data_IF_562744687649
#
_entry.id   IF_562744687649
#
_cell.length_a   1.000
_cell.length_b   1.000
_cell.length_c   1.000
_cell.angle_alpha   90.00
_cell.angle_beta   90.00
_cell.angle_gamma   90.00
#
_symmetry.space_group_name_H-M   'P 1'
#
loop_
_entity.id
_entity.type
_entity.pdbx_description
1 polymer ?
#
# COMPACT_ATOMS: atom_id res chain seq x y z
N UNK A 1 4.23 -31.23 -24.69
CA UNK A 1 3.41 -30.23 -25.55
C UNK A 1 2.45 -30.31 -25.00
N UNK A 2 1.99 -29.06 -24.28
CA UNK A 2 0.47 -29.33 -23.83
C UNK A 2 0.30 -28.15 -25.48
N UNK A 3 -0.99 -28.62 -25.58
CA UNK A 3 -1.51 -27.83 -26.82
C UNK A 3 -2.77 -26.43 -26.05
N UNK A 4 -2.51 -25.41 -25.80
CA UNK A 4 -3.64 -24.49 -25.06
C UNK A 4 -4.23 -23.29 -26.18
N UNK A 5 -5.24 -22.94 -25.57
CA UNK A 5 -5.68 -21.41 -25.95
C UNK A 5 -5.05 -19.65 -25.76
N UNK A 6 -4.93 -20.28 -24.23
CA UNK A 6 -3.69 -19.20 -23.66
C UNK A 6 -2.82 -19.72 -22.54
N UNK A 7 -1.94 -18.99 -22.01
CA UNK A 7 -0.71 -19.08 -21.14
C UNK A 7 -1.06 -18.04 -20.04
N UNK A 8 -1.20 -18.05 -18.81
CA UNK A 8 -1.02 -17.02 -17.76
C UNK A 8 -0.03 -17.28 -17.16
N UNK A 9 0.94 -16.25 -17.08
CA UNK A 9 2.10 -16.30 -16.04
C UNK A 9 1.00 -15.54 -14.53
N UNK A 10 1.69 -16.57 -13.64
CA UNK A 10 1.15 -15.93 -12.15
C UNK A 10 2.56 -16.61 -11.43
N UNK A 11 3.44 -15.64 -11.76
CA UNK A 11 4.56 -15.73 -10.99
C UNK A 11 5.45 -14.94 -10.01
N UNK A 12 4.60 -13.83 -9.87
CA UNK A 12 5.08 -13.34 -8.76
C UNK A 12 4.75 -11.97 -9.29
N UNK A 13 4.57 -10.57 -8.03
CA UNK A 13 4.36 -9.06 -7.93
C UNK A 13 5.68 -8.39 -8.05
N UNK A 14 5.66 -7.37 -8.38
CA UNK A 14 6.85 -6.38 -8.46
C UNK A 14 6.00 -4.95 -7.91
N UNK A 15 7.25 -4.20 -7.44
CA UNK A 15 7.18 -3.24 -6.87
C UNK A 15 6.80 -1.82 -8.57
N UNK A 16 5.39 -0.78 -8.23
CA UNK A 16 5.42 0.02 -9.19
C UNK A 16 6.45 0.65 -9.30
N UNK A 17 7.62 1.31 -10.00
CA UNK A 17 8.49 2.25 -10.92
C UNK A 17 7.88 3.36 -10.67
N UNK A 18 6.84 3.70 -11.36
CA UNK A 18 6.02 4.63 -11.41
C UNK A 18 6.12 5.76 -9.71
N UNK A 19 6.07 5.13 -8.88
CA UNK A 19 5.52 5.14 -7.33
C UNK A 19 7.13 6.75 -7.02
N UNK A 20 7.95 6.47 -7.78
CA UNK A 20 9.00 7.56 -7.29
C UNK A 20 10.00 7.20 -6.42
N UNK A 21 10.31 5.88 -6.34
CA UNK A 21 11.12 5.57 -5.37
C UNK A 21 12.14 4.96 -6.54
N UNK A 22 13.39 4.61 -6.52
CA UNK A 22 14.34 3.83 -7.06
C UNK A 22 14.37 2.24 -6.92
N UNK A 23 13.73 1.51 -7.98
CA UNK A 23 13.57 0.21 -7.98
C UNK A 23 14.34 -0.60 -9.10
N UNK A 24 14.60 -1.90 -8.89
CA UNK A 24 15.49 -2.82 -9.56
C UNK A 24 14.89 -4.01 -9.00
N UNK A 25 14.99 -5.19 -10.30
CA UNK A 25 14.35 -6.19 -9.68
C UNK A 25 13.12 -6.58 -9.59
N UNK A 26 12.53 -5.65 -9.54
CA UNK A 26 10.94 -6.08 -8.93
C UNK A 26 11.36 -5.27 -7.37
N UNK A 27 11.50 -4.81 -6.88
CA UNK A 27 12.05 -4.52 -5.66
C UNK A 27 12.38 -2.95 -5.30
N UNK A 28 11.76 -2.25 -4.38
CA UNK A 28 12.56 -0.99 -4.07
C UNK A 28 14.16 -1.02 -3.52
N UNK A 29 14.92 0.00 -3.92
CA UNK A 29 16.52 0.05 -3.81
C UNK A 29 16.75 0.51 -2.18
N UNK A 30 17.32 -0.29 -1.51
CA UNK A 30 17.55 0.02 -0.10
C UNK A 30 19.16 0.62 -0.08
N UNK A 31 18.83 1.20 0.89
CA UNK A 31 20.41 1.82 1.61
C UNK A 31 21.12 0.36 1.77
N UNK A 32 22.62 0.54 1.23
CA UNK A 32 23.66 -0.60 1.57
C UNK A 32 24.21 -0.63 2.78
N UNK A 33 24.49 0.44 3.36
CA UNK A 33 25.05 1.20 4.71
C UNK A 33 23.62 0.97 5.47
N UNK A 34 22.90 0.83 6.08
CA UNK A 34 22.16 0.99 6.67
C UNK A 34 22.12 1.93 8.03
N UNK A 35 21.50 2.78 8.42
CA UNK A 35 22.17 3.68 9.62
C UNK A 35 20.95 2.91 10.63
N UNK A 36 20.09 2.28 10.04
CA UNK A 36 18.63 1.97 11.09
C UNK A 36 18.26 0.30 11.09
N UNK A 37 19.67 -0.38 11.23
CA UNK A 37 19.35 -2.31 10.73
C UNK A 37 18.62 -2.68 11.75
N UNK A 38 17.87 -3.35 11.30
CA UNK A 38 17.45 -4.55 12.13
C UNK A 38 17.71 -6.14 11.85
N UNK A 39 18.10 -6.77 13.05
CA UNK A 39 18.92 -7.99 12.47
C UNK A 39 19.83 -7.75 11.43
N UNK A 40 20.56 -7.07 11.39
CA UNK A 40 21.82 -6.97 9.88
C UNK A 40 21.02 -6.81 8.88
N UNK A 41 19.46 -6.28 8.70
CA UNK A 41 18.69 -5.85 7.67
C UNK A 41 18.38 -4.34 7.24
N UNK A 42 18.73 -3.99 6.01
CA UNK A 42 18.05 -2.59 5.74
C UNK A 42 16.63 -2.23 5.17
N UNK A 43 15.83 -2.08 5.79
CA UNK A 43 14.43 -1.31 5.74
C UNK A 43 14.87 0.42 5.07
N UNK A 44 15.40 0.85 5.57
CA UNK A 44 15.29 1.90 4.99
C UNK A 44 15.81 2.20 3.31
N UNK A 45 14.88 2.86 2.53
CA UNK A 45 15.19 2.98 0.79
C UNK A 45 16.23 3.73 0.84
N UNK A 46 16.95 4.41 -0.82
CA UNK A 46 18.02 4.99 -0.69
C UNK A 46 17.53 6.65 -0.50
N UNK A 47 15.88 6.74 -0.47
CA UNK A 47 15.67 7.82 -0.21
C UNK A 47 15.09 8.06 1.46
N UNK A 48 16.42 9.13 2.26
CA UNK A 48 16.39 9.42 3.67
C UNK A 48 14.89 9.27 4.41
N UNK A 49 14.55 8.51 5.53
CA UNK A 49 13.20 8.51 6.13
C UNK A 49 12.25 7.64 5.00
N UNK A 50 12.84 7.28 4.20
CA UNK A 50 11.19 6.28 3.69
C UNK A 50 11.80 4.97 3.92
N UNK A 51 11.08 4.29 4.49
CA UNK A 51 10.70 2.64 4.65
C UNK A 51 10.03 1.65 4.17
N UNK A 52 11.20 0.59 3.90
CA UNK A 52 10.00 -0.01 2.79
C UNK A 52 9.97 -1.59 4.02
N UNK A 53 9.24 -2.19 3.79
CA UNK A 53 8.74 -3.47 3.96
C UNK A 53 7.84 -4.67 3.81
N UNK A 54 8.09 -5.98 3.84
CA UNK A 54 7.28 -6.75 3.11
C UNK A 54 7.83 -6.85 1.62
N UNK A 55 6.91 -7.40 0.77
CA UNK A 55 7.24 -7.93 -0.93
C UNK A 55 7.95 -6.55 -1.46
N UNK A 56 7.35 -5.16 -1.02
CA UNK A 56 8.22 -3.66 -1.46
C UNK A 56 9.37 -4.05 -0.99
N UNK A 57 10.00 -4.60 -0.32
CA UNK A 57 11.36 -4.65 0.12
C UNK A 57 11.87 -5.55 -0.53
N UNK A 58 11.55 -6.76 -0.97
CA UNK A 58 12.04 -8.18 -1.13
C UNK A 58 10.85 -9.01 -2.21
N UNK A 59 10.93 -8.60 -3.50
CA UNK A 59 9.75 -9.07 -4.62
C UNK A 59 9.54 -10.54 -4.22
N UNK A 60 8.48 -10.67 -4.15
CA UNK A 60 7.69 -11.90 -3.76
C UNK A 60 8.54 -13.34 -3.61
N UNK A 61 9.38 -12.96 -2.77
CA UNK A 61 10.30 -13.99 -1.92
C UNK A 61 10.32 -14.47 -1.46
N UNK A 62 9.93 -15.61 -1.00
CA UNK A 62 9.62 -16.60 -0.16
C UNK A 62 8.43 -16.64 0.92
N UNK A 63 7.87 -17.34 1.29
CA UNK A 63 6.56 -17.41 1.89
C UNK A 63 5.75 -16.22 2.85
N UNK A 64 4.79 -16.27 2.98
CA UNK A 64 4.16 -15.31 3.97
C UNK A 64 4.89 -14.66 5.43
N UNK A 65 5.46 -15.64 5.52
CA UNK A 65 6.61 -15.53 6.92
C UNK A 65 7.16 -14.59 6.51
N UNK A 66 8.09 -14.36 5.44
CA UNK A 66 8.96 -13.46 5.69
C UNK A 66 8.52 -12.20 5.52
N UNK A 67 6.96 -12.27 4.51
CA UNK A 67 6.41 -10.49 4.93
C UNK A 67 5.86 -10.16 6.10
N UNK A 68 5.71 -11.35 6.64
CA UNK A 68 5.37 -10.91 8.23
C UNK A 68 6.77 -10.41 9.20
N UNK A 69 7.79 -11.10 9.19
CA UNK A 69 8.89 -10.74 9.93
C UNK A 69 9.27 -9.46 9.31
N UNK A 70 9.14 -9.24 8.23
CA UNK A 70 9.38 -7.60 7.58
C UNK A 70 8.64 -6.25 7.90
N UNK A 71 7.01 -7.07 8.36
CA UNK A 71 5.79 -6.19 8.79
C UNK A 71 6.44 -5.92 10.55
N UNK A 72 6.72 -6.85 10.52
CA UNK A 72 7.41 -6.67 12.50
C UNK A 72 8.54 -6.05 12.94
N UNK A 73 9.54 -5.85 11.70
CA UNK A 73 10.86 -5.34 11.86
C UNK A 73 11.25 -4.18 11.41
N UNK A 74 10.22 -3.64 10.53
CA UNK A 74 10.45 -2.29 9.40
C UNK A 74 9.96 -1.26 10.72
N UNK A 75 9.27 -1.60 11.93
CA UNK A 75 8.32 -0.28 12.52
C UNK A 75 10.08 0.08 13.56
N UNK A 76 10.15 -1.08 13.53
CA UNK A 76 11.61 -1.39 14.80
C UNK A 76 12.92 0.12 13.95
N UNK A 77 13.02 -0.15 12.80
CA UNK A 77 13.89 0.61 11.95
C UNK A 77 13.43 1.83 11.79
N UNK A 78 12.07 2.27 11.84
CA UNK A 78 11.26 3.95 11.67
C UNK A 78 11.36 3.94 13.38
N UNK A 79 11.22 3.47 14.54
CA UNK A 79 11.51 3.98 15.72
C UNK A 79 13.30 4.33 15.97
N UNK A 80 14.24 3.71 15.12
CA UNK A 80 15.29 4.11 15.74
C UNK A 80 15.18 5.44 14.78
N UNK A 81 14.77 5.36 13.56
CA UNK A 81 14.91 6.64 12.87
C UNK A 81 14.14 8.18 13.74
N UNK A 82 13.28 7.74 13.91
CA UNK A 82 12.34 8.88 15.02
C UNK A 82 13.35 9.26 16.37
N UNK A 83 13.46 7.91 16.69
CA UNK A 83 14.82 8.87 17.92
C UNK A 83 16.12 9.93 17.03
N UNK A 84 16.19 9.96 16.41
CA UNK A 84 17.51 10.98 15.59
C UNK A 84 16.77 12.05 15.25
N UNK A 85 15.75 12.29 14.98
CA UNK A 85 14.78 13.32 14.49
C UNK A 85 14.66 14.02 16.00
N UNK A 86 14.79 15.60 15.93
CA UNK A 86 13.52 16.63 16.76
C UNK A 86 12.50 16.83 16.59
N UNK A 87 11.84 16.63 17.54
CA UNK A 87 10.38 16.46 17.57
C UNK A 87 10.00 17.70 16.67
N UNK A 88 9.68 17.53 15.82
CA UNK A 88 8.62 18.68 14.67
C UNK A 88 7.21 18.99 15.70
N UNK A 89 7.19 20.39 15.91
CA UNK A 89 5.75 20.59 15.60
C UNK A 89 4.88 20.34 14.35
N UNK A 90 4.74 19.25 14.20
CA UNK A 90 3.61 18.63 13.40
C UNK A 90 2.46 18.97 13.90
N UNK A 91 1.25 20.13 13.42
CA UNK A 91 -0.40 19.78 13.65
C UNK A 91 -0.45 18.81 12.88
N UNK A 92 -1.57 18.36 13.67
CA UNK A 92 -2.41 17.24 12.55
C UNK A 92 -3.71 18.16 11.64
N UNK A 93 -3.76 19.27 12.04
CA UNK A 93 -4.52 20.00 11.29
C UNK A 93 -3.73 20.59 9.94
N UNK A 94 -2.34 20.87 9.76
CA UNK A 94 -1.27 21.13 8.60
C UNK A 94 -1.44 19.80 8.31
N UNK A 95 -1.38 18.93 8.54
CA UNK A 95 -1.20 17.43 7.84
C UNK A 95 -2.19 17.19 7.22
N UNK A 96 -3.89 17.34 7.44
CA UNK A 96 -4.78 16.99 6.75
C UNK A 96 -4.89 18.62 6.07
N UNK A 97 -4.59 19.25 6.08
CA UNK A 97 -4.88 20.51 5.29
C UNK A 97 -3.96 20.02 3.63
N UNK A 98 -2.92 19.52 4.05
CA UNK A 98 -1.86 18.85 3.00
C UNK A 98 -2.57 18.15 1.52
N UNK A 99 -2.70 17.19 3.28
CA UNK A 99 -4.02 15.74 2.21
C UNK A 99 -4.70 16.73 1.30
N UNK A 100 -5.72 17.14 1.88
CA UNK A 100 -6.87 17.87 1.20
C UNK A 100 -6.26 18.86 -0.17
N UNK A 101 -4.98 19.16 0.20
CA UNK A 101 -4.18 19.93 -1.18
C UNK A 101 -4.29 19.06 -2.27
N UNK A 102 -4.14 17.82 -2.01
CA UNK A 102 -3.59 17.09 -3.42
C UNK A 102 -4.69 16.91 -4.08
N UNK A 103 -6.12 17.23 -4.27
CA UNK A 103 -6.69 17.25 -4.95
C UNK A 103 -7.54 15.82 -5.59
N UNK A 104 -7.38 15.09 -4.44
CA UNK A 104 -7.52 13.25 -4.74
C UNK A 104 -8.70 13.29 -3.52
N UNK A 105 -9.18 12.23 -3.90
CA UNK A 105 -10.48 12.01 -2.85
C UNK A 105 -9.68 11.14 -1.69
N UNK A 106 -10.17 11.75 -0.26
CA UNK A 106 -9.58 11.13 1.07
C UNK A 106 -10.92 10.08 1.60
N UNK A 107 -10.64 9.18 1.67
CA UNK A 107 -11.54 8.07 1.87
C UNK A 107 -11.27 7.94 3.30
N UNK A 108 -12.38 8.07 4.06
CA UNK A 108 -12.79 8.24 5.55
C UNK A 108 -13.19 6.64 6.07
N UNK A 109 -12.95 6.60 7.34
CA UNK A 109 -14.10 5.07 7.62
C UNK A 109 -15.19 4.98 7.54
N UNK A 110 -16.28 6.48 7.28
CA UNK A 110 -17.68 6.79 7.08
C UNK A 110 -17.97 5.81 5.92
N UNK A 111 -17.07 6.39 4.61
CA UNK A 111 -17.03 6.06 3.36
C UNK A 111 -17.24 4.44 3.39
N UNK A 112 -15.97 4.18 3.99
CA UNK A 112 -15.62 2.75 3.97
C UNK A 112 -17.44 1.67 4.25
N UNK A 113 -17.58 2.50 5.17
CA UNK A 113 -19.04 2.12 5.48
C UNK A 113 -20.43 1.75 4.70
N UNK A 114 -20.41 3.32 4.16
CA UNK A 114 -21.27 3.21 2.87
C UNK A 114 -20.91 2.65 1.49
N UNK A 115 -19.81 2.17 1.56
CA UNK A 115 -19.20 0.88 0.44
C UNK A 115 -20.05 -0.18 0.51
N UNK A 116 -19.68 -0.90 2.01
CA UNK A 116 -19.96 -2.00 2.25
C UNK A 116 -21.49 -2.12 2.04
N UNK A 117 -22.67 -0.72 2.93
CA UNK A 117 -23.37 -1.18 2.44
C UNK A 117 -24.27 -1.22 1.17
N UNK A 118 -23.55 -0.18 -0.05
CA UNK A 118 -23.88 -0.55 -0.94
C UNK A 118 -23.55 -1.76 -1.81
N UNK A 119 -22.57 -2.29 -1.43
CA UNK A 119 -22.43 -3.70 -2.36
C UNK A 119 -23.14 -4.66 -1.19
N UNK A 120 -23.29 -4.73 -0.18
CA UNK A 120 -24.65 -5.51 0.36
C UNK A 120 -25.87 -5.30 -0.07
N UNK A 121 -26.43 -4.07 -0.59
CA UNK A 121 -27.51 -3.69 -1.11
C UNK A 121 -27.45 -4.03 -2.38
N UNK A 122 -26.36 -3.77 -3.16
CA UNK A 122 -25.94 -4.71 -4.53
C UNK A 122 -26.80 -6.29 -4.45
N UNK A 123 -25.17 -7.24 -3.75
CA UNK A 123 -25.66 -8.52 -3.53
C UNK A 123 -27.17 -8.92 -3.13
N UNK A 124 -27.91 -8.29 -2.48
CA UNK A 124 -29.25 -8.34 -2.06
C UNK A 124 -30.05 -8.33 -3.21
N UNK A 125 -30.12 -7.23 -4.16
CA UNK A 125 -30.84 -6.82 -5.80
C UNK A 125 -30.20 -8.24 -6.41
N UNK A 126 -29.34 -8.52 -6.71
CA UNK A 126 -28.99 -9.54 -7.69
C UNK A 126 -28.97 -11.37 -7.48
N UNK A 127 -29.32 -11.22 -5.66
CA UNK A 127 -29.39 -12.37 -5.29
C UNK A 127 -27.89 -13.39 -5.29
N UNK A 128 -27.44 -12.49 -4.91
CA UNK A 128 -25.50 -13.17 -5.11
C UNK A 128 -25.53 -12.72 -3.46
N UNK A 129 -24.82 -13.93 -2.81
CA UNK A 129 -24.09 -13.99 -1.73
C UNK A 129 -23.10 -12.91 -1.09
N UNK A 130 -22.57 -12.08 -2.14
CA UNK A 130 -21.60 -10.85 -2.00
C UNK A 130 -21.49 -10.24 -3.50
N UNK A 131 -21.13 -8.85 -3.61
CA UNK A 131 -21.16 -8.32 -4.31
C UNK A 131 -19.83 -7.31 -4.42
N UNK A 132 -19.09 -6.93 -4.80
CA UNK A 132 -17.86 -5.88 -4.74
C UNK A 132 -18.11 -5.45 -6.52
N UNK A 133 -17.87 -3.75 -6.27
CA UNK A 133 -17.88 -2.82 -7.15
C UNK A 133 -16.32 -3.49 -7.56
N UNK A 134 -16.42 -3.42 -8.98
CA UNK A 134 -15.14 -3.87 -10.23
C UNK A 134 -14.32 -2.44 -10.19
N UNK A 135 -14.23 -1.29 -10.27
CA UNK A 135 -13.39 -0.18 -10.39
C UNK A 135 -13.94 0.59 -9.42
N UNK A 136 -12.36 1.51 -9.47
CA UNK A 136 -12.10 2.78 -8.13
C UNK A 136 -13.48 3.60 -8.34
N UNK A 137 -13.52 3.85 -9.40
CA UNK A 137 -14.72 4.81 -10.10
C UNK A 137 -16.38 4.45 -9.45
N UNK A 138 -16.67 3.21 -9.80
CA UNK A 138 -18.02 2.94 -8.92
C UNK A 138 -17.75 3.18 -7.40
N UNK A 139 -16.84 2.49 -6.65
CA UNK A 139 -16.51 3.07 -5.87
C UNK A 139 -16.72 3.79 -4.97
N UNK A 140 -15.97 4.96 -5.60
CA UNK A 140 -15.95 6.00 -4.95
C UNK A 140 -17.42 6.96 -5.45
N UNK A 141 -18.07 6.38 -6.30
CA UNK A 141 -19.35 6.97 -6.56
C UNK A 141 -20.25 6.21 -5.38
N UNK A 142 -20.42 4.99 -4.95
CA UNK A 142 -21.18 4.28 -4.15
C UNK A 142 -21.21 5.11 -2.59
N UNK A 143 -19.69 5.49 -2.47
CA UNK A 143 -19.21 6.52 -1.25
C UNK A 143 -19.98 7.25 -1.39
N UNK A 144 -20.38 8.11 -2.53
CA UNK A 144 -20.67 9.47 -2.62
C UNK A 144 -19.46 10.52 -3.14
N UNK A 145 -18.55 10.12 -3.32
CA UNK A 145 -16.89 10.95 -3.10
C UNK A 145 -17.21 11.70 -4.75
N UNK A 146 -17.34 10.99 -5.64
CA UNK A 146 -17.58 11.92 -6.91
C UNK A 146 -19.01 11.88 -7.40
N UNK A 147 -19.32 12.51 -8.49
CA UNK A 147 -20.35 12.31 -9.12
C UNK A 147 -20.67 11.42 -10.08
N UNK A 148 -22.27 10.75 -9.94
CA UNK A 148 -22.31 9.98 -11.53
C UNK A 148 -22.26 10.59 -12.89
N UNK A 149 -21.59 10.02 -13.66
CA UNK A 149 -21.51 10.56 -15.10
C UNK A 149 -22.71 10.62 -15.47
#
# INVERSE_FOLDING_TARGET
>A
TLDVDAVIFAIGDQVDASFGLPAEWGEFLKNKNPKFPVEGVSYESTVEGIFVGGWSRKASEGLVGYARRDGTNAPKAVQQYLGTIAPANASPEAVAEKVRSLHKPVILKEDIKRLEAAEAEEAQKRGLPEFKFSTNEEMLQAMGLIETA
#
